data_IF_696943365470
#
_entry.id   IF_696943365470
#
_cell.length_a   1.000
_cell.length_b   1.000
_cell.length_c   1.000
_cell.angle_alpha   90.00
_cell.angle_beta   90.00
_cell.angle_gamma   90.00
#
_symmetry.space_group_name_H-M   'P 1'
#
loop_
_entity.id
_entity.type
_entity.pdbx_description
1 polymer ?
#
# COMPACT_ATOMS: atom_id res chain seq x y z
N UNK A 1 -21.97 -9.32 21.51
CA UNK A 1 -21.20 -9.18 20.90
C UNK A 1 -21.44 -8.72 19.49
N UNK A 2 -20.14 -8.11 19.06
CA UNK A 2 -20.75 -7.18 17.75
C UNK A 2 -20.78 -8.27 16.65
N UNK A 3 -21.77 -8.16 15.32
CA UNK A 3 -21.82 -8.91 14.01
C UNK A 3 -20.57 -9.01 13.98
N UNK A 4 -19.30 -9.77 13.32
CA UNK A 4 -17.95 -9.88 12.48
C UNK A 4 -18.78 -9.79 10.98
N UNK A 5 -19.61 -10.22 10.72
CA UNK A 5 -20.20 -11.08 9.44
C UNK A 5 -21.58 -10.61 8.68
N UNK A 6 -21.73 -11.04 7.32
CA UNK A 6 -22.77 -10.45 6.84
C UNK A 6 -22.85 -11.75 5.92
N UNK A 7 -24.33 -12.48 5.76
CA UNK A 7 -24.81 -13.25 5.11
C UNK A 7 -25.63 -13.02 3.45
N UNK A 8 -25.99 -13.84 3.04
CA UNK A 8 -27.20 -13.13 1.80
C UNK A 8 -28.08 -13.09 2.17
N UNK A 9 -28.58 -13.71 2.99
CA UNK A 9 -30.15 -12.51 3.68
C UNK A 9 -29.90 -11.27 4.80
N UNK A 10 -28.93 -11.01 4.27
CA UNK A 10 -28.57 -10.02 5.20
C UNK A 10 -28.49 -8.73 4.49
N UNK A 11 -28.33 -7.30 4.57
CA UNK A 11 -27.86 -5.96 4.19
C UNK A 11 -27.29 -5.20 5.30
N UNK A 12 -26.18 -4.26 4.95
CA UNK A 12 -26.00 -2.88 5.51
C UNK A 12 -26.16 -2.04 4.88
N UNK A 13 -26.58 -1.19 5.34
CA UNK A 13 -26.60 0.19 5.28
C UNK A 13 -26.06 1.28 5.84
N UNK A 14 -26.21 2.54 4.93
CA UNK A 14 -25.13 3.78 5.99
C UNK A 14 -24.77 4.09 6.84
N UNK A 15 -25.60 3.51 7.86
CA UNK A 15 -25.67 3.73 9.26
C UNK A 15 -25.80 2.49 10.14
N UNK A 16 -25.34 1.49 9.39
CA UNK A 16 -25.07 0.18 10.23
C UNK A 16 -23.19 -0.38 10.01
N UNK A 17 -23.01 -0.77 11.05
CA UNK A 17 -21.40 -1.56 11.24
C UNK A 17 -21.49 -3.16 11.14
N UNK A 18 -20.24 -3.27 10.99
CA UNK A 18 -19.73 -4.35 11.39
C UNK A 18 -18.49 -4.71 11.97
N UNK A 19 -17.90 -5.44 13.33
CA UNK A 19 -17.07 -5.40 13.65
C UNK A 19 -15.95 -6.48 13.78
N UNK A 20 -14.97 -6.36 13.57
CA UNK A 20 -14.11 -8.09 14.14
C UNK A 20 -14.49 -8.21 15.24
N UNK A 21 -13.94 -9.86 15.66
CA UNK A 21 -13.87 -10.65 16.38
C UNK A 21 -13.82 -10.00 18.03
N UNK A 22 -12.16 -9.36 17.76
CA UNK A 22 -11.35 -8.76 18.84
C UNK A 22 -11.49 -6.95 19.04
N UNK A 23 -12.44 -7.00 18.19
CA UNK A 23 -12.95 -5.28 18.36
C UNK A 23 -11.20 -4.11 17.81
N UNK A 24 -10.68 -4.79 17.00
CA UNK A 24 -9.69 -3.96 16.62
C UNK A 24 -10.14 -2.73 15.20
N UNK A 25 -11.06 -3.69 14.16
CA UNK A 25 -11.38 -3.36 13.06
C UNK A 25 -12.71 -3.23 12.82
N UNK A 26 -13.18 -2.08 12.38
CA UNK A 26 -15.13 -1.88 12.19
C UNK A 26 -14.73 -1.61 10.71
N UNK A 27 -15.63 -1.82 9.66
CA UNK A 27 -16.41 -1.71 8.65
C UNK A 27 -17.61 -1.10 8.48
N UNK A 28 -18.11 -0.23 7.72
CA UNK A 28 -18.63 0.55 7.35
C UNK A 28 -19.06 1.66 6.45
N UNK A 29 -20.04 2.91 6.43
CA UNK A 29 -19.64 4.08 5.68
C UNK A 29 -19.18 5.40 6.39
N UNK A 30 -18.49 6.17 5.49
CA UNK A 30 -17.86 7.34 6.29
C UNK A 30 -17.81 8.14 4.77
N UNK A 31 -17.11 9.42 5.35
CA UNK A 31 -17.21 10.35 4.42
C UNK A 31 -15.82 10.92 4.81
N UNK A 32 -14.48 11.01 4.07
CA UNK A 32 -13.24 11.48 4.74
C UNK A 32 -13.01 12.61 4.60
N UNK A 33 -12.90 13.55 5.80
CA UNK A 33 -12.97 15.50 6.21
C UNK A 33 -13.84 16.29 5.81
N UNK A 34 -13.92 16.65 4.98
CA UNK A 34 -14.77 17.48 4.26
C UNK A 34 -15.71 17.12 2.78
N UNK A 35 -15.30 15.86 2.19
CA UNK A 35 -15.85 15.59 1.32
C UNK A 35 -17.50 15.03 1.65
N UNK A 36 -18.32 15.40 0.31
CA UNK A 36 -19.55 15.33 0.33
C UNK A 36 -19.76 14.32 -0.27
N UNK A 37 -19.18 13.31 -0.52
CA UNK A 37 -18.79 11.63 -1.29
C UNK A 37 -19.28 10.91 -0.04
N UNK A 38 -19.72 9.67 -0.23
CA UNK A 38 -19.51 8.42 0.97
C UNK A 38 -19.35 6.85 0.22
N UNK A 39 -18.25 6.86 1.46
CA UNK A 39 -17.89 5.82 0.85
C UNK A 39 -17.91 4.74 2.10
N UNK A 40 -17.97 3.17 1.68
CA UNK A 40 -17.43 1.85 2.23
C UNK A 40 -16.50 2.16 2.44
N UNK A 41 -15.37 1.31 3.83
CA UNK A 41 -14.27 1.24 3.97
C UNK A 41 -14.32 0.51 5.63
N UNK A 42 -13.10 0.50 6.00
CA UNK A 42 -12.53 -0.42 7.19
C UNK A 42 -12.06 0.84 7.71
N UNK A 43 -12.13 0.51 9.08
CA UNK A 43 -11.30 1.26 10.09
C UNK A 43 -10.81 1.17 11.27
N UNK A 44 -9.91 1.33 12.23
CA UNK A 44 -9.37 0.40 14.01
C UNK A 44 -10.81 1.53 14.29
N UNK A 45 -11.50 0.51 15.10
CA UNK A 45 -12.59 0.87 16.14
C UNK A 45 -12.03 1.52 17.60
N UNK A 46 -11.13 0.78 18.16
CA UNK A 46 -10.05 1.68 19.54
C UNK A 46 -9.84 2.90 19.37
N UNK A 47 -9.56 3.48 17.59
CA UNK A 47 -8.75 5.00 17.34
C UNK A 47 -9.70 5.74 17.62
N UNK A 48 -10.10 7.03 18.12
CA UNK A 48 -10.98 8.18 18.47
C UNK A 48 -11.94 8.78 17.13
N UNK A 49 -10.63 9.05 16.74
CA UNK A 49 -10.18 9.73 15.44
C UNK A 49 -10.34 8.65 14.00
N UNK A 50 -11.28 9.09 13.58
CA UNK A 50 -11.81 7.26 12.24
C UNK A 50 -10.67 7.26 11.35
N UNK A 51 -9.80 6.56 11.99
CA UNK A 51 -8.61 5.94 10.98
C UNK A 51 -8.84 4.99 9.66
N UNK A 52 -9.38 5.49 8.78
CA UNK A 52 -9.43 4.41 7.34
C UNK A 52 -8.14 4.00 6.96
N UNK A 53 -8.17 2.79 6.47
CA UNK A 53 -7.00 1.59 6.34
C UNK A 53 -7.70 0.93 5.24
N UNK A 54 -8.83 0.83 4.75
CA UNK A 54 -9.30 -0.15 3.47
C UNK A 54 -10.58 0.87 3.03
N UNK A 55 -10.44 1.25 1.46
CA UNK A 55 -11.86 1.56 0.50
C UNK A 55 -12.25 0.57 -0.47
N UNK A 56 -13.87 0.44 -0.37
CA UNK A 56 -13.96 -0.31 -1.42
C UNK A 56 -13.89 0.68 -2.79
N UNK A 57 -15.28 1.60 -2.76
CA UNK A 57 -15.45 2.07 -3.74
C UNK A 57 -14.93 3.83 -4.26
N UNK A 58 -13.85 3.38 -3.92
CA UNK A 58 -12.69 4.67 -4.22
C UNK A 58 -12.62 5.33 -5.50
N UNK A 59 -12.76 4.71 -6.40
CA UNK A 59 -12.96 5.16 -7.85
C UNK A 59 -14.29 5.61 -8.09
N UNK A 60 -15.28 4.85 -7.54
CA UNK A 60 -16.75 5.41 -7.81
C UNK A 60 -17.75 6.41 -6.83
N UNK A 61 -18.13 7.12 -7.44
CA UNK A 61 -18.74 7.93 -5.73
C UNK A 61 -20.05 7.63 -5.30
N UNK A 62 -20.18 7.70 -4.08
CA UNK A 62 -21.60 7.31 -3.80
C UNK A 62 -21.95 8.94 -3.59
N UNK A 63 -23.17 9.57 -3.71
CA UNK A 63 -23.63 11.30 -4.01
C UNK A 63 -24.42 11.51 -2.59
N UNK A 64 -24.93 10.44 -1.94
CA UNK A 64 -26.12 10.16 -1.04
C UNK A 64 -25.53 9.13 -0.08
N UNK A 65 -26.28 9.34 1.19
CA UNK A 65 -26.07 8.43 2.48
C UNK A 65 -27.23 7.24 2.08
N UNK A 66 -27.55 7.00 1.20
CA UNK A 66 -28.28 5.42 0.94
C UNK A 66 -27.93 4.49 0.58
N UNK A 67 -26.07 3.99 0.51
CA UNK A 67 -25.52 3.23 0.04
C UNK A 67 -26.01 1.73 0.69
N UNK A 68 -26.11 0.48 0.37
CA UNK A 68 -26.13 -0.59 1.04
C UNK A 68 -25.12 -1.61 0.11
N UNK A 69 -24.32 -2.09 1.34
CA UNK A 69 -23.65 -3.42 0.70
C UNK A 69 -24.33 -4.80 1.38
N UNK A 70 -24.85 -5.57 0.18
CA UNK A 70 -25.15 -6.97 0.52
C UNK A 70 -25.14 -8.05 -0.46
N UNK A 71 -24.73 -9.17 -0.63
CA UNK A 71 -24.30 -10.18 -1.45
C UNK A 71 -25.88 -9.83 -2.80
N UNK A 72 -25.48 -10.32 -3.82
CA UNK A 72 -26.16 -10.28 -5.03
C UNK A 72 -26.86 -12.28 -5.19
N UNK A 73 -27.71 -12.14 -6.29
CA UNK A 73 -28.37 -13.65 -6.48
C UNK A 73 -27.27 -14.89 -6.95
N UNK A 74 -25.66 -14.05 -6.80
CA UNK A 74 -25.03 -15.05 -7.34
C UNK A 74 -23.65 -15.19 -6.12
N UNK A 75 -23.93 -14.56 -4.84
CA UNK A 75 -23.42 -14.95 -3.71
C UNK A 75 -22.16 -13.95 -3.97
N UNK A 76 -22.28 -12.86 -4.83
CA UNK A 76 -21.21 -11.56 -4.75
C UNK A 76 -21.72 -10.39 -3.93
N UNK A 77 -20.72 -10.21 -3.21
CA UNK A 77 -20.64 -8.68 -2.87
C UNK A 77 -20.97 -7.64 -3.38
N UNK A 78 -21.96 -6.76 -3.57
CA UNK A 78 -22.25 -5.44 -3.88
C UNK A 78 -22.14 -4.39 -3.50
N UNK A 79 -22.12 -3.04 -3.71
CA UNK A 79 -22.15 -1.85 -3.34
C UNK A 79 -23.58 -1.42 -3.91
N UNK A 80 -24.64 -0.83 -3.86
CA UNK A 80 -25.64 -0.22 -4.31
C UNK A 80 -25.90 1.17 -4.17
N UNK A 81 -25.95 2.21 -4.54
CA UNK A 81 -26.63 3.19 -4.49
C UNK A 81 -28.25 3.33 -4.60
N UNK A 82 -28.88 4.46 -4.05
CA UNK A 82 -30.07 4.92 -4.40
C UNK A 82 -30.75 4.13 -5.08
N UNK A 83 -30.35 3.87 -6.58
CA UNK A 83 -31.52 3.65 -7.76
C UNK A 83 -31.24 2.37 -7.97
N UNK A 84 -30.55 1.34 -7.02
CA UNK A 84 -30.14 0.13 -7.17
C UNK A 84 -29.17 -0.15 -7.96
N UNK A 85 -28.34 0.61 -8.60
CA UNK A 85 -27.15 0.52 -9.79
C UNK A 85 -25.87 0.24 -8.63
N UNK A 86 -24.95 -1.17 -9.26
CA UNK A 86 -23.67 -1.26 -8.73
C UNK A 86 -22.82 -0.53 -8.86
N UNK A 87 -22.33 -0.04 -7.99
CA UNK A 87 -21.15 0.69 -8.04
C UNK A 87 -19.53 0.29 -7.63
N UNK A 88 -20.21 -0.58 -7.00
CA UNK A 88 -18.90 -1.36 -6.64
C UNK A 88 -19.17 -2.89 -6.26
N UNK A 89 -18.26 -4.13 -6.88
CA UNK A 89 -18.64 -5.40 -6.34
C UNK A 89 -16.89 -6.12 -6.39
N UNK A 90 -16.97 -7.04 -5.75
CA UNK A 90 -16.04 -8.17 -5.38
C UNK A 90 -15.00 -8.47 -6.49
N UNK A 91 -16.10 -8.76 -7.43
CA UNK A 91 -15.37 -9.51 -8.89
C UNK A 91 -14.93 -10.75 -9.18
N UNK A 92 -15.42 -11.95 -7.86
CA UNK A 92 -15.43 -13.51 -7.63
C UNK A 92 -16.56 -14.02 -8.30
N UNK A 93 -16.38 -14.86 -9.00
CA UNK A 93 -17.80 -15.74 -9.36
C UNK A 93 -17.48 -17.44 -9.51
N UNK A 94 -16.28 -17.95 -8.33
CA UNK A 94 -16.43 -18.97 -8.00
C UNK A 94 -17.82 -19.70 -7.22
N UNK A 95 -18.51 -20.15 -7.47
CA UNK A 95 -20.08 -20.54 -6.64
C UNK A 95 -20.17 -21.47 -5.94
N UNK A 96 -20.11 -20.76 -4.42
CA UNK A 96 -20.28 -21.58 -3.37
C UNK A 96 -21.33 -21.93 -2.61
N UNK A 97 -21.22 -22.43 -1.64
CA UNK A 97 -23.00 -23.10 -0.98
C UNK A 97 -23.49 -21.68 0.26
N UNK A 98 -22.58 -21.60 1.10
CA UNK A 98 -23.03 -19.92 1.91
C UNK A 98 -21.70 -19.35 1.84
N UNK A 99 -21.72 -18.54 1.24
CA UNK A 99 -20.99 -17.67 0.94
C UNK A 99 -21.48 -16.29 2.42
N UNK A 100 -20.37 -16.09 2.67
CA UNK A 100 -20.03 -15.09 4.00
C UNK A 100 -19.09 -13.82 3.75
N UNK A 101 -19.58 -12.69 3.65
CA UNK A 101 -18.19 -11.33 4.07
C UNK A 101 -18.53 -11.11 5.53
N UNK A 102 -16.94 -11.93 6.02
CA UNK A 102 -16.23 -11.02 7.61
C UNK A 102 -14.74 -10.74 7.16
N UNK A 103 -15.15 -9.72 8.48
CA UNK A 103 -14.15 -9.02 8.89
C UNK A 103 -13.15 -9.35 10.05
N UNK A 104 -12.20 -9.75 9.06
CA UNK A 104 -10.93 -10.29 10.45
C UNK A 104 -10.50 -9.38 11.27
N UNK A 105 -9.97 -9.91 12.08
CA UNK A 105 -9.11 -9.21 13.63
C UNK A 105 -7.56 -8.76 13.01
N UNK A 106 -7.31 -8.84 11.65
CA UNK A 106 -6.35 -8.12 10.65
C UNK A 106 -6.48 -7.37 10.23
N UNK A 107 -8.01 -6.70 9.74
CA UNK A 107 -8.85 -5.70 8.95
C UNK A 107 -8.58 -6.30 7.91
N UNK A 108 -8.21 -7.59 7.02
CA UNK A 108 -8.83 -8.39 5.97
C UNK A 108 -10.61 -8.28 5.87
N UNK A 109 -11.13 -7.91 5.27
CA UNK A 109 -12.50 -8.13 4.60
C UNK A 109 -12.54 -9.39 4.41
N UNK A 110 -13.22 -10.86 4.32
CA UNK A 110 -12.99 -11.51 3.53
C UNK A 110 -14.13 -12.13 2.75
N UNK A 111 -14.21 -12.93 1.73
CA UNK A 111 -15.61 -13.35 1.23
C UNK A 111 -14.79 -15.11 1.31
N UNK A 112 -15.72 -16.03 1.86
CA UNK A 112 -15.77 -17.16 2.23
C UNK A 112 -16.62 -17.97 2.29
N UNK A 113 -16.59 -19.37 2.36
CA UNK A 113 -17.99 -20.71 2.11
C UNK A 113 -18.11 -20.43 3.96
N UNK A 114 -19.02 -20.42 4.21
CA UNK A 114 -19.49 -20.86 5.95
C UNK A 114 -18.75 -21.97 6.52
N UNK A 115 -19.23 -22.94 5.35
CA UNK A 115 -19.17 -24.36 5.88
C UNK A 115 -17.52 -24.63 5.58
N UNK A 116 -16.72 -24.37 4.94
CA UNK A 116 -15.63 -24.49 4.38
C UNK A 116 -14.39 -23.88 5.66
N UNK A 117 -13.72 -25.78 6.32
CA UNK A 117 -13.25 -25.51 7.55
C UNK A 117 -11.77 -25.38 7.02
N UNK A 118 -11.22 -25.09 5.89
CA UNK A 118 -10.00 -24.99 5.35
C UNK A 118 -9.74 -23.51 5.72
N UNK A 119 -8.75 -23.44 6.69
CA UNK A 119 -7.90 -21.80 7.26
C UNK A 119 -7.65 -21.08 5.93
N UNK A 120 -7.94 -19.86 5.31
CA UNK A 120 -7.47 -19.10 4.23
C UNK A 120 -8.05 -19.40 3.21
N UNK A 121 -8.95 -19.96 3.20
CA UNK A 121 -9.40 -20.03 1.39
C UNK A 121 -10.52 -19.50 0.99
N UNK A 122 -10.05 -18.05 1.22
CA UNK A 122 -11.13 -17.22 0.23
C UNK A 122 -11.17 -16.81 -1.00
N UNK A 123 -12.58 -16.53 -1.36
CA UNK A 123 -13.22 -16.66 -2.71
C UNK A 123 -12.42 -15.36 -2.79
N UNK A 124 -12.29 -14.29 -2.11
CA UNK A 124 -12.16 -12.59 -2.18
C UNK A 124 -11.50 -12.07 -0.98
N UNK A 125 -10.68 -11.45 -0.82
CA UNK A 125 -10.01 -10.13 0.46
C UNK A 125 -9.68 -9.23 0.15
N UNK A 126 -10.02 -8.45 0.64
CA UNK A 126 -9.42 -6.78 0.75
C UNK A 126 -8.02 -6.50 0.59
N UNK A 127 -7.10 -7.57 1.30
CA UNK A 127 -5.80 -7.47 1.31
C UNK A 127 -5.38 -7.76 -0.19
N UNK A 128 -5.72 -8.19 -1.27
CA UNK A 128 -5.82 -8.15 -2.44
C UNK A 128 -5.60 -6.71 -3.30
N UNK A 129 -6.71 -6.13 -3.07
CA UNK A 129 -7.01 -4.75 -3.64
C UNK A 129 -6.52 -3.79 -2.11
N UNK A 130 -5.35 -3.36 -1.81
CA UNK A 130 -4.88 -2.57 -0.72
C UNK A 130 -5.16 -0.71 -1.81
N UNK A 131 -5.01 -0.20 -0.74
CA UNK A 131 -5.48 1.57 -0.75
C UNK A 131 -4.29 2.09 -0.26
N UNK A 132 -4.37 3.31 0.14
CA UNK A 132 -3.29 4.15 0.72
C UNK A 132 -2.47 3.02 1.96
N UNK A 133 -2.90 2.03 2.54
CA UNK A 133 -2.36 1.63 3.81
C UNK A 133 -1.78 0.18 3.73
N UNK A 134 -0.83 -0.22 4.22
CA UNK A 134 -0.31 -1.31 4.20
C UNK A 134 -0.25 -1.82 5.88
N UNK A 135 -1.15 -2.71 6.21
CA UNK A 135 -1.23 -3.41 7.13
C UNK A 135 -0.45 -4.91 7.82
N UNK A 136 -0.37 -5.10 8.69
CA UNK A 136 0.66 -6.57 8.64
C UNK A 136 -0.49 -7.67 8.29
N UNK A 137 0.32 -8.24 7.75
CA UNK A 137 -0.07 -9.63 6.87
C UNK A 137 -0.87 -9.25 5.60
N UNK A 138 -0.77 -8.13 5.06
CA UNK A 138 -0.84 -7.77 3.96
C UNK A 138 0.69 -7.92 3.39
N UNK A 139 0.48 -8.46 1.74
CA UNK A 139 1.27 -8.80 0.90
C UNK A 139 1.32 -7.59 -0.54
N UNK A 140 2.55 -7.26 -0.88
CA UNK A 140 2.99 -6.44 -1.90
C UNK A 140 4.06 -7.10 -3.12
N UNK A 141 3.85 -7.14 -4.09
CA UNK A 141 4.43 -7.75 -5.39
C UNK A 141 3.41 -9.15 -5.90
N UNK A 142 4.42 -10.20 -6.55
CA UNK A 142 3.63 -11.37 -6.67
C UNK A 142 3.15 -12.53 -5.71
N UNK A 143 1.88 -12.44 -5.77
CA UNK A 143 1.32 -12.82 -4.42
C UNK A 143 1.01 -14.16 -4.97
N UNK A 144 0.55 -14.61 -5.90
CA UNK A 144 0.24 -16.20 -6.55
C UNK A 144 0.77 -15.96 -8.22
N UNK A 145 0.72 -16.70 -8.96
CA UNK A 145 0.77 -16.53 -10.70
C UNK A 145 0.14 -15.85 -11.37
N UNK A 146 -1.12 -15.42 -10.95
CA UNK A 146 -2.44 -14.75 -11.17
C UNK A 146 -2.47 -12.78 -10.47
N UNK A 147 -1.93 -12.71 -9.77
CA UNK A 147 -2.01 -11.80 -8.85
C UNK A 147 -0.85 -11.12 -8.34
N UNK A 148 -0.56 -9.54 -8.82
CA UNK A 148 0.22 -8.83 -8.51
C UNK A 148 -0.21 -7.48 -7.81
N UNK A 149 -0.09 -7.64 -6.42
CA UNK A 149 -0.53 -6.17 -5.82
C UNK A 149 0.49 -5.27 -5.17
N UNK A 150 0.21 -3.90 -5.41
CA UNK A 150 0.61 -2.78 -5.00
C UNK A 150 -0.20 -2.08 -4.53
N UNK A 151 0.13 -0.97 -3.68
CA UNK A 151 -0.48 -0.18 -3.31
C UNK A 151 -0.08 1.90 -3.17
N UNK A 152 -1.47 2.21 -3.47
CA UNK A 152 -1.19 3.75 -3.91
C UNK A 152 -1.90 4.84 -3.32
N UNK A 153 -1.09 5.95 -3.33
CA UNK A 153 -1.50 7.22 -2.31
C UNK A 153 -3.39 7.55 -2.71
N UNK A 154 -3.51 8.41 -1.88
CA UNK A 154 -4.90 8.70 -2.16
C UNK A 154 -4.71 9.70 -2.73
N UNK A 155 -5.73 10.62 -3.55
CA UNK A 155 -5.58 12.05 -4.45
C UNK A 155 -5.20 13.11 -3.19
N UNK A 156 -5.80 13.32 -2.12
CA UNK A 156 -6.12 14.00 -1.08
C UNK A 156 -6.36 13.32 0.01
N UNK A 157 -6.15 14.33 1.43
CA UNK A 157 -6.80 14.08 2.50
C UNK A 157 -8.40 13.98 2.44
N UNK A 158 -9.14 14.25 1.77
CA UNK A 158 -10.49 14.22 1.22
C UNK A 158 -11.00 13.96 0.18
N UNK A 159 -9.87 12.49 -0.61
CA UNK A 159 -10.53 12.58 -1.50
C UNK A 159 -9.58 11.22 -1.58
N UNK A 160 -10.24 9.92 -1.43
CA UNK A 160 -9.43 8.10 -1.13
C UNK A 160 -9.33 7.61 -2.96
N UNK A 161 -9.94 8.61 -3.64
CA UNK A 161 -9.36 8.19 -5.49
C UNK A 161 -7.80 7.88 -5.03
N UNK A 162 -7.62 7.03 -6.68
CA UNK A 162 -5.93 6.77 -7.04
C UNK A 162 -5.40 8.05 -7.24
N UNK A 163 -4.43 8.56 -5.88
CA UNK A 163 -3.22 9.17 -6.12
C UNK A 163 -2.20 8.78 -7.02
N UNK A 164 -0.97 9.88 -7.33
CA UNK A 164 -0.30 9.50 -8.07
C UNK A 164 0.71 8.72 -7.63
N UNK A 165 1.08 8.72 -6.62
CA UNK A 165 1.79 7.61 -6.12
C UNK A 165 1.47 6.27 -5.27
N UNK A 166 2.77 5.75 -6.00
CA UNK A 166 2.60 4.36 -6.15
C UNK A 166 3.85 3.50 -5.67
N UNK A 167 3.81 2.37 -4.19
CA UNK A 167 4.52 1.43 -3.78
C UNK A 167 4.21 -0.06 -5.01
N UNK A 168 5.40 -0.40 -5.23
CA UNK A 168 5.11 -1.28 -5.76
C UNK A 168 7.10 -2.31 -6.38
N UNK A 169 6.81 -3.93 -6.20
CA UNK A 169 8.27 -4.74 -6.47
C UNK A 169 8.07 -5.17 -7.73
N UNK A 170 10.18 -4.72 -7.68
CA UNK A 170 10.17 -5.29 -8.99
C UNK A 170 11.10 -6.50 -9.02
N UNK A 171 10.26 -7.85 -9.49
CA UNK A 171 10.61 -8.47 -9.40
C UNK A 171 11.94 -9.20 -9.98
N UNK A 172 12.67 -8.60 -10.78
CA UNK A 172 14.29 -8.60 -11.40
C UNK A 172 14.91 -8.26 -10.54
N UNK A 173 15.33 -7.18 -10.08
CA UNK A 173 15.51 -6.60 -9.10
C UNK A 173 15.59 -6.71 -7.72
N UNK A 174 14.38 -7.88 -7.24
CA UNK A 174 14.18 -8.10 -6.03
C UNK A 174 13.98 -6.96 -5.31
N UNK A 175 13.52 -5.78 -5.68
CA UNK A 175 13.69 -4.43 -5.10
C UNK A 175 12.02 -3.78 -4.79
N UNK A 176 11.80 -2.72 -3.91
CA UNK A 176 11.08 -1.79 -4.27
C UNK A 176 11.24 -0.74 -4.67
N UNK A 177 10.06 -0.30 -5.79
CA UNK A 177 10.02 1.03 -6.20
C UNK A 177 8.94 2.41 -5.47
N UNK A 178 9.59 3.58 -4.75
CA UNK A 178 8.33 4.39 -4.98
C UNK A 178 8.19 5.22 -6.17
N UNK A 179 6.44 5.28 -6.73
CA UNK A 179 6.70 5.63 -8.27
C UNK A 179 6.10 7.05 -8.07
N UNK A 180 5.87 7.81 -9.03
CA UNK A 180 4.97 8.94 -9.13
C UNK A 180 4.45 9.05 -10.72
N UNK A 181 3.29 9.00 -11.26
CA UNK A 181 2.67 8.50 -12.22
C UNK A 181 4.23 7.57 -13.53
N UNK A 182 4.03 6.58 -12.86
CA UNK A 182 5.12 5.24 -13.29
C UNK A 182 6.69 5.87 -13.10
N UNK A 183 6.90 6.83 -12.45
CA UNK A 183 8.42 7.46 -13.25
C UNK A 183 9.00 6.91 -11.57
N UNK A 184 9.91 6.51 -11.39
CA UNK A 184 10.65 6.13 -10.33
C UNK A 184 11.08 7.32 -9.26
N UNK A 185 11.04 7.37 -7.96
CA UNK A 185 11.23 9.07 -7.06
C UNK A 185 11.97 7.93 -6.46
N UNK A 186 11.77 6.96 -5.67
CA UNK A 186 12.63 6.41 -4.51
C UNK A 186 13.22 4.68 -5.12
N UNK A 187 14.02 4.53 -4.76
CA UNK A 187 14.46 2.96 -4.53
C UNK A 187 14.75 2.06 -3.40
N UNK A 188 14.24 0.91 -3.17
CA UNK A 188 14.96 0.65 -1.41
C UNK A 188 16.10 0.02 -1.78
N UNK A 189 16.37 -0.32 -3.35
CA UNK A 189 17.64 -1.48 -3.29
C UNK A 189 17.18 -2.83 -3.09
N UNK A 190 18.31 -3.74 -3.49
CA UNK A 190 18.31 -5.62 -3.55
C UNK A 190 17.59 -6.19 -1.93
N UNK A 191 16.77 -6.93 -1.78
CA UNK A 191 16.56 -7.55 -1.19
C UNK A 191 18.07 -8.28 -0.59
N UNK A 192 18.54 -7.84 0.43
CA UNK A 192 19.89 -9.11 0.73
C UNK A 192 20.41 -9.68 1.96
N UNK A 193 18.98 -10.33 2.46
CA UNK A 193 18.33 -11.60 3.22
C UNK A 193 18.48 -10.90 4.33
N UNK A 194 18.39 -9.55 4.97
CA UNK A 194 18.53 -8.76 6.81
C UNK A 194 17.38 -8.21 6.31
N UNK A 195 17.40 -6.94 4.93
CA UNK A 195 16.57 -6.17 4.73
C UNK A 195 17.01 -5.36 3.18
N UNK A 196 16.59 -4.31 3.04
CA UNK A 196 17.46 -3.64 1.52
C UNK A 196 18.22 -2.93 1.61
N UNK A 197 18.87 -2.53 0.99
CA UNK A 197 20.16 -2.11 0.81
C UNK A 197 19.86 -0.34 1.26
N UNK A 198 19.05 0.45 0.82
CA UNK A 198 18.50 1.52 0.55
C UNK A 198 17.39 1.33 1.94
N UNK A 199 17.30 0.84 2.59
CA UNK A 199 16.51 1.03 3.73
C UNK A 199 17.18 0.88 4.96
N UNK A 200 18.24 0.81 5.19
CA UNK A 200 19.37 0.48 6.51
C UNK A 200 18.91 0.64 8.02
N UNK A 201 17.60 1.57 7.82
CA UNK A 201 16.85 1.58 8.99
C UNK A 201 15.74 0.68 9.27
N UNK A 202 15.81 -0.29 8.13
CA UNK A 202 14.85 -1.57 9.02
C UNK A 202 15.92 -2.48 9.82
N UNK A 203 15.76 -2.37 10.63
CA UNK A 203 16.23 -2.86 11.92
C UNK A 203 15.06 -3.89 12.33
N UNK A 204 16.07 -5.34 13.12
CA UNK A 204 14.98 -6.38 13.86
C UNK A 204 14.16 -5.29 15.19
N UNK A 205 12.87 -5.15 14.89
CA UNK A 205 11.87 -4.67 15.73
C UNK A 205 11.00 -5.68 16.42
N UNK A 206 10.34 -5.42 17.76
CA UNK A 206 9.97 -5.88 18.75
C UNK A 206 8.51 -6.05 18.38
N UNK A 207 8.20 -4.78 18.24
CA UNK A 207 6.59 -5.00 17.69
C UNK A 207 6.40 -5.76 16.42
N UNK A 208 7.13 -6.14 15.20
CA UNK A 208 6.55 -6.67 14.24
C UNK A 208 7.81 -6.94 13.49
N UNK A 209 8.10 -8.22 12.45
CA UNK A 209 8.64 -9.01 12.05
C UNK A 209 8.17 -8.55 10.08
N UNK A 210 9.58 -8.62 10.11
CA UNK A 210 9.21 -8.22 8.31
C UNK A 210 9.87 -9.13 7.55
N UNK A 211 9.53 -9.71 6.34
CA UNK A 211 9.99 -10.60 5.47
C UNK A 211 9.93 -10.71 3.67
N UNK A 212 10.67 -11.05 3.40
CA UNK A 212 10.70 -10.79 1.36
C UNK A 212 10.29 -12.10 1.19
N UNK A 213 9.70 -12.75 0.43
CA UNK A 213 9.03 -13.99 0.02
C UNK A 213 9.78 -13.79 -1.14
N UNK A 214 10.46 -14.95 -1.65
CA UNK A 214 11.28 -15.14 -3.25
C UNK A 214 10.78 -16.76 -3.29
N UNK A 215 10.00 -17.27 -3.31
CA UNK A 215 9.72 -19.17 -3.61
C UNK A 215 8.76 -19.35 -4.73
N UNK A 216 9.48 -20.26 -5.38
CA UNK A 216 8.69 -20.86 -6.74
C UNK A 216 7.84 -19.86 -7.74
N UNK A 217 6.39 -19.08 -6.89
CA UNK A 217 5.77 -18.33 -8.14
C UNK A 217 5.54 -17.17 -7.08
N UNK A 218 6.26 -17.64 -5.84
CA UNK A 218 5.52 -16.07 -5.40
C UNK A 218 6.94 -14.96 -4.80
N UNK A 219 6.88 -13.98 -5.22
CA UNK A 219 7.56 -12.82 -4.66
C UNK A 219 6.52 -11.31 -3.95
N UNK A 220 7.29 -11.46 -2.93
CA UNK A 220 6.35 -10.48 -2.40
C UNK A 220 7.00 -9.97 -0.78
N UNK A 221 6.47 -8.97 -0.34
CA UNK A 221 6.58 -8.16 0.66
C UNK A 221 6.11 -8.51 2.04
N UNK A 222 6.03 -8.25 2.94
CA UNK A 222 4.85 -8.63 4.00
C UNK A 222 5.27 -8.39 5.40
N UNK A 223 5.03 -7.99 6.15
CA UNK A 223 5.40 -8.25 7.76
C UNK A 223 3.79 -8.54 8.96
N UNK A 224 4.70 -8.93 9.72
CA UNK A 224 3.61 -9.45 10.97
C UNK A 224 3.60 -8.77 12.10
N UNK A 225 2.21 -8.50 12.80
CA UNK A 225 3.02 -8.26 14.54
C UNK A 225 3.60 -9.52 14.64
N UNK A 226 4.38 -8.52 16.14
CA UNK A 226 5.07 -9.86 17.04
C UNK A 226 3.88 -9.64 18.24
N UNK A 227 3.70 -8.80 18.60
CA UNK A 227 3.01 -8.75 19.76
C UNK A 227 1.43 -7.51 18.99
N UNK A 228 0.57 -8.27 19.15
CA UNK A 228 -0.73 -8.10 18.70
C UNK A 228 -1.60 -6.68 19.70
N UNK A 229 -1.24 -6.14 20.16
CA UNK A 229 -1.42 -5.56 21.23
C UNK A 229 -1.49 -3.93 20.82
N UNK A 230 -0.35 -3.97 19.80
CA UNK A 230 0.55 -3.00 19.38
C UNK A 230 -0.44 -2.43 17.85
N UNK A 231 -0.89 -1.21 18.09
CA UNK A 231 -1.17 -1.02 16.30
C UNK A 231 -0.28 -0.07 15.61
N UNK A 232 -0.13 -0.47 14.26
CA UNK A 232 1.02 0.13 13.41
C UNK A 232 0.47 0.02 12.05
N UNK A 233 1.13 1.05 11.25
CA UNK A 233 0.26 0.27 9.86
C UNK A 233 1.54 1.39 9.30
N UNK A 234 1.68 1.48 7.58
CA UNK A 234 2.39 1.87 6.94
C UNK A 234 1.66 2.77 5.77
N UNK A 235 1.59 3.90 6.05
CA UNK A 235 0.87 4.97 5.22
C UNK A 235 1.46 5.03 3.87
N UNK A 236 0.89 5.05 3.02
CA UNK A 236 2.06 5.94 1.54
C UNK A 236 0.39 7.16 1.27
N UNK A 237 1.25 8.44 1.66
CA UNK A 237 0.33 9.88 1.99
C UNK A 237 0.43 10.27 0.42
N UNK A 238 -0.39 10.96 0.03
CA UNK A 238 -0.74 12.42 -0.77
C UNK A 238 0.18 12.95 -1.50
N UNK A 239 1.65 13.16 -0.74
CA UNK A 239 2.54 13.77 -0.82
C UNK A 239 3.93 12.95 -1.44
N UNK A 240 3.54 11.69 -1.30
CA UNK A 240 4.47 10.75 -1.94
C UNK A 240 5.30 10.29 -0.81
N UNK A 241 4.93 10.32 0.50
CA UNK A 241 5.81 9.81 1.78
C UNK A 241 5.18 8.45 2.35
N UNK A 242 6.27 7.70 2.62
CA UNK A 242 6.15 6.11 3.38
C UNK A 242 6.29 6.90 4.78
N UNK A 243 5.45 6.58 5.53
CA UNK A 243 5.24 6.90 6.91
C UNK A 243 4.69 5.68 7.58
N UNK A 244 5.76 4.77 8.36
CA UNK A 244 5.36 4.03 9.19
C UNK A 244 5.10 4.60 10.48
N UNK A 245 3.97 4.54 11.13
CA UNK A 245 3.10 4.69 12.14
C UNK A 245 2.87 3.69 13.34
N UNK A 246 3.21 4.28 14.67
CA UNK A 246 2.85 3.66 15.96
C UNK A 246 2.00 4.54 16.17
N UNK A 247 0.60 3.66 16.80
CA UNK A 247 -0.48 4.36 18.10
C UNK A 247 0.10 4.49 18.95
N UNK A 248 0.22 5.52 19.72
CA UNK A 248 0.60 5.57 21.12
C UNK A 248 -0.87 6.15 22.20
N UNK A 249 -1.21 5.21 23.00
CA UNK A 249 -1.88 5.64 23.98
C UNK A 249 -2.56 6.62 24.88
N UNK A 250 -0.87 7.17 25.39
CA UNK A 250 -0.96 8.08 25.98
C UNK A 250 -1.20 9.44 25.44
N UNK A 251 -0.71 9.43 24.20
CA UNK A 251 -0.83 10.79 23.28
C UNK A 251 -2.19 10.87 22.41
N UNK A 252 -2.74 9.84 22.19
CA UNK A 252 -3.77 9.32 21.35
C UNK A 252 -3.44 9.93 20.32
N UNK A 253 -2.38 9.45 19.80
CA UNK A 253 -1.83 9.78 18.42
C UNK A 253 -0.88 8.75 17.81
N UNK A 254 -1.04 8.61 16.06
CA UNK A 254 -0.41 7.88 15.09
C UNK A 254 1.40 8.45 15.91
N UNK A 255 2.54 7.58 16.18
CA UNK A 255 3.52 8.88 16.05
C UNK A 255 4.06 8.36 14.70
N UNK A 256 4.84 8.57 13.81
CA UNK A 256 5.51 8.65 12.44
C UNK A 256 6.78 8.76 13.11
N UNK A 257 7.74 7.27 13.12
CA UNK A 257 9.10 7.51 13.88
C UNK A 257 9.90 7.16 12.15
N UNK A 258 9.43 7.11 11.35
CA UNK A 258 10.35 7.18 10.27
C UNK A 258 9.21 7.64 8.65
N UNK A 259 10.00 8.61 8.12
CA UNK A 259 9.13 9.35 7.06
C UNK A 259 10.11 8.81 5.62
N UNK A 260 10.12 8.22 4.52
CA UNK A 260 10.37 7.72 3.72
C UNK A 260 10.13 8.24 2.27
N UNK A 261 10.58 8.76 1.13
CA UNK A 261 11.97 9.34 1.01
C UNK A 261 12.62 10.20 1.40
N UNK A 262 13.75 10.69 1.93
CA UNK A 262 14.83 11.54 2.11
C UNK A 262 15.40 12.07 1.13
N UNK A 263 16.34 12.99 1.52
CA UNK A 263 17.24 14.13 0.18
C UNK A 263 17.61 12.57 -0.29
N UNK A 264 18.73 12.32 -0.05
CA UNK A 264 19.45 10.90 -0.62
C UNK A 264 18.77 9.58 -1.31
N UNK A 265 17.57 9.43 -0.91
CA UNK A 265 16.69 8.60 -0.99
C UNK A 265 16.47 8.67 -2.62
N UNK A 266 15.97 9.84 -3.18
CA UNK A 266 15.49 10.41 -4.37
C UNK A 266 16.63 10.18 -5.50
N UNK A 267 15.66 8.93 -6.00
CA UNK A 267 16.38 8.51 -7.19
C UNK A 267 17.35 8.86 -8.02
N UNK A 268 18.53 8.57 -8.58
CA UNK A 268 19.71 8.79 -9.52
C UNK A 268 19.68 10.47 -8.87
N UNK A 269 19.23 11.24 -7.85
CA UNK A 269 20.14 12.10 -7.51
C UNK A 269 21.50 12.36 -7.94
N UNK A 270 22.75 11.79 -7.67
CA UNK A 270 23.72 12.13 -7.69
C UNK A 270 24.32 11.75 -9.04
N UNK A 271 23.08 11.30 -10.09
CA UNK A 271 23.43 10.76 -11.25
C UNK A 271 24.36 9.12 -11.33
N UNK A 272 25.38 8.98 -12.34
CA UNK A 272 25.84 7.69 -12.64
C UNK A 272 27.05 7.86 -12.07
N UNK A 273 27.60 6.67 -10.95
CA UNK A 273 28.93 6.82 -10.32
C UNK A 273 28.98 8.03 -9.77
N UNK A 274 28.07 8.35 -9.14
CA UNK A 274 28.07 9.62 -8.02
C UNK A 274 27.65 8.95 -6.69
N UNK A 275 27.93 9.19 -5.29
CA UNK A 275 27.45 8.76 -4.53
C UNK A 275 26.48 10.26 -3.84
N UNK A 276 25.51 10.18 -2.66
CA UNK A 276 24.53 10.95 -1.94
C UNK A 276 24.92 10.51 -0.67
N UNK A 277 25.55 11.73 0.48
CA UNK A 277 25.16 11.76 1.88
C UNK A 277 25.07 12.88 1.99
N UNK A 278 24.15 13.00 3.10
CA UNK A 278 23.05 14.21 3.66
C UNK A 278 24.21 15.15 4.05
N UNK A 279 25.31 14.95 5.08
CA UNK A 279 25.89 15.62 5.75
C UNK A 279 27.20 16.33 4.96
N UNK A 280 27.30 16.24 3.46
CA UNK A 280 27.89 17.07 2.51
C UNK A 280 27.60 17.97 1.77
N UNK A 281 28.48 18.77 1.80
CA UNK A 281 27.87 20.24 0.70
C UNK A 281 29.03 19.89 0.03
N UNK A 282 29.24 19.39 -1.28
CA UNK A 282 27.69 19.39 -1.91
C UNK A 282 27.22 17.62 -1.48
N UNK A 283 26.00 17.37 -1.60
CA UNK A 283 25.25 16.45 -1.14
C UNK A 283 25.56 14.99 -1.99
N UNK A 284 26.39 15.16 -3.10
CA UNK A 284 27.15 14.28 -4.11
C UNK A 284 27.99 14.54 -4.29
N UNK A 285 29.01 13.30 -4.18
CA UNK A 285 29.98 13.01 -4.54
C UNK A 285 30.43 12.35 -5.71
N UNK A 286 31.78 12.33 -6.64
CA UNK A 286 31.88 11.05 -7.49
C UNK A 286 32.52 10.05 -6.34
N UNK A 287 32.57 8.60 -7.06
CA UNK A 287 33.12 7.23 -6.51
C UNK A 287 34.21 7.79 -6.69
N UNK A 288 35.50 7.19 -5.94
CA UNK A 288 36.87 6.82 -5.79
C UNK A 288 37.22 6.96 -7.24
N UNK A 289 38.09 7.52 -8.08
CA UNK A 289 38.37 6.94 -9.23
C UNK A 289 37.88 8.14 -10.55
N UNK A 290 36.89 8.74 -9.93
CA UNK A 290 35.95 9.29 -11.27
C UNK A 290 35.69 11.14 -10.54
N UNK A 291 36.23 11.46 -11.55
CA UNK A 291 36.16 12.86 -11.59
C UNK A 291 34.49 13.94 -12.18
N UNK A 292 33.76 15.11 -11.35
CA UNK A 292 32.90 15.78 -11.86
C UNK A 292 33.07 16.61 -13.31
N UNK A 293 31.87 15.65 -14.33
CA UNK A 293 32.13 16.98 -15.26
C UNK A 293 30.91 17.99 -15.15
N UNK A 294 32.03 19.25 -15.37
CA UNK A 294 31.51 20.31 -15.39
C UNK A 294 30.34 20.77 -16.74
N UNK A 295 29.10 20.99 -16.65
CA UNK A 295 28.66 21.44 -17.58
C UNK A 295 28.14 22.57 -17.16
N UNK A 296 29.04 23.49 -18.17
CA UNK A 296 28.08 24.90 -18.03
C UNK A 296 26.86 24.82 -18.97
N UNK A 297 25.89 25.11 -18.44
CA UNK A 297 24.57 25.29 -18.98
C UNK A 297 24.33 26.68 -18.37
N UNK A 298 24.07 27.96 -19.57
CA UNK A 298 23.69 29.37 -19.20
C UNK A 298 22.83 29.66 -18.26
N UNK A 299 23.62 30.42 -17.26
CA UNK A 299 22.83 31.67 -16.34
C UNK A 299 21.90 31.34 -15.10
N UNK A 300 22.47 29.69 -15.06
CA UNK A 300 21.51 29.55 -13.73
C UNK A 300 22.21 28.33 -13.21
N UNK A 301 22.47 28.34 -11.69
CA UNK A 301 23.44 27.43 -10.88
C UNK A 301 22.42 26.33 -10.36
N UNK A 302 22.72 25.23 -11.67
CA UNK A 302 22.04 23.82 -11.57
C UNK A 302 23.68 23.09 -11.87
N UNK A 303 23.97 22.13 -10.89
CA UNK A 303 25.82 21.56 -11.35
C UNK A 303 24.76 20.43 -11.80
N UNK A 304 24.56 19.67 -12.89
CA UNK A 304 24.25 18.48 -13.57
C UNK A 304 25.80 17.87 -12.92
N UNK A 305 25.92 16.99 -11.90
CA UNK A 305 26.96 16.38 -11.38
C UNK A 305 27.20 14.91 -12.26
N UNK A 306 27.61 14.66 -13.33
CA UNK A 306 27.81 13.53 -13.76
C UNK A 306 29.62 13.00 -13.37
N UNK A 307 29.90 11.91 -13.22
CA UNK A 307 30.71 11.03 -12.58
C UNK A 307 31.17 10.48 -14.00
N UNK A 308 31.45 10.45 -15.59
CA UNK A 308 31.72 9.06 -15.78
C UNK A 308 33.25 8.98 -16.40
N UNK A 309 33.32 7.60 -16.44
CA UNK A 309 34.41 6.81 -16.41
C UNK A 309 35.62 7.67 -17.47
N UNK A 310 36.68 7.40 -16.79
CA UNK A 310 37.87 7.95 -18.06
C UNK A 310 38.40 7.15 -19.08
N UNK A 311 37.69 6.59 -19.69
CA UNK A 311 38.14 6.18 -21.03
C UNK A 311 37.13 5.95 -22.04
N UNK A 312 37.21 5.85 -23.73
CA UNK A 312 37.00 5.83 -24.51
C UNK A 312 35.78 4.64 -24.62
N UNK A 313 34.43 5.54 -24.89
CA UNK A 313 33.85 4.54 -26.25
C UNK A 313 33.33 2.95 -25.92
N UNK A 314 32.13 2.89 -25.34
CA UNK A 314 31.59 1.69 -25.79
C UNK A 314 29.71 1.55 -25.76
N UNK A 315 28.91 1.20 -26.89
CA UNK A 315 27.83 1.33 -26.97
C UNK A 315 27.02 0.65 -26.10
N UNK A 316 25.95 1.89 -25.61
CA UNK A 316 24.31 0.98 -24.74
C UNK A 316 23.91 0.29 -25.13
N UNK A 317 23.47 -1.36 -24.63
CA UNK A 317 22.47 -2.48 -24.87
C UNK A 317 21.20 -1.82 -24.64
N UNK A 318 20.24 -1.89 -25.23
CA UNK A 318 18.87 -1.61 -24.91
C UNK A 318 18.69 -3.03 -24.17
N UNK A 319 17.59 -3.13 -23.80
CA UNK A 319 16.83 -4.30 -23.48
C UNK A 319 15.56 -3.72 -22.57
N UNK A 320 14.51 -3.07 -23.26
CA UNK A 320 13.08 -3.84 -23.28
C UNK A 320 12.65 -4.77 -22.02
N UNK A 321 11.36 -4.26 -21.77
CA UNK A 321 10.09 -4.66 -21.79
C UNK A 321 8.97 -4.12 -21.09
N UNK A 322 8.33 -3.24 -21.09
CA UNK A 322 6.93 -2.57 -20.35
C UNK A 322 5.77 -3.66 -19.76
N UNK A 323 6.12 -4.90 -18.80
CA UNK A 323 5.19 -5.32 -18.09
C UNK A 323 4.33 -3.93 -16.96
N UNK A 324 3.25 -4.33 -17.89
CA UNK A 324 1.80 -3.05 -17.21
C UNK A 324 2.06 -3.66 -15.63
N UNK A 325 2.92 -2.83 -14.64
CA UNK A 325 3.08 -2.90 -13.23
C UNK A 325 1.90 -2.07 -13.34
N UNK A 326 0.81 -1.53 -12.02
CA UNK A 326 0.08 -0.49 -11.90
C UNK A 326 0.46 1.04 -12.50
#
# INVERSE_FOLDING_TARGET
MALDTIATTQTMRDNETIVSAGGTFELGFFSPGTSKYRYLGVWYKKISYKTIVWVANRDTLLTDSCGVLKFNDRGIPVLLNQSNAVIWSSGTSRGVRNPVAQLLDSGNLVVRDEDDLIPENFLWQSFDNPVSTFLPGMKIGLVNESLYVCFSSWKSIDDPSDGNFTVEVDLSGLQMYLKQNSVAKARSGPWNGVGFSGMPYLKPNPIYNYTFVFYQKEVYYTYELVDSSFFTRIVLNQDGLIEPSLWVDRTSSWSRYLSAPDNCDTYALCGVHGSCAINNSPVCRCLKGFVPKQQKLGQSRLVKWMCPENTIGMPERRWIREVSQC
#
